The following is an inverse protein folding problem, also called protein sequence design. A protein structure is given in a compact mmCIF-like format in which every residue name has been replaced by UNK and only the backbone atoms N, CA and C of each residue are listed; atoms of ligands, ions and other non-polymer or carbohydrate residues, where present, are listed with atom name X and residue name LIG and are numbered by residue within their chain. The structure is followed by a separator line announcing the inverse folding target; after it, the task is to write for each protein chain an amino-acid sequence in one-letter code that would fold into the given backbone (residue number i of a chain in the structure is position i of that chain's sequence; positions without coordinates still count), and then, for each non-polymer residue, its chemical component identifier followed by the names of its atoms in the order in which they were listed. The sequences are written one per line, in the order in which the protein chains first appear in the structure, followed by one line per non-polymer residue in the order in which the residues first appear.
data_IF_507292274636
#
_entry.id   IF_507292274636
#
_cell.length_a   1.000
_cell.length_b   1.000
_cell.length_c   1.000
_cell.angle_alpha   90.00
_cell.angle_beta   90.00
_cell.angle_gamma   90.00
#
_symmetry.space_group_name_H-M   'P 1'
#
loop_
_entity.id
_entity.type
_entity.pdbx_description
1 polymer ?
#
# COMPACT_ATOMS: atom_id res chain seq x y z
N UNK A 1 10.27 47.41 24.82
CA UNK A 1 9.65 46.24 24.33
C UNK A 1 7.90 45.85 24.48
N UNK A 2 7.32 46.48 23.50
CA UNK A 2 5.57 47.05 24.00
C UNK A 2 4.94 45.56 23.78
N UNK A 3 3.90 45.49 24.52
CA UNK A 3 3.20 44.39 25.23
C UNK A 3 2.34 43.79 23.86
N UNK A 4 2.36 44.82 22.86
CA UNK A 4 1.86 44.47 21.41
C UNK A 4 2.76 43.63 20.32
N UNK A 5 4.07 43.58 20.48
CA UNK A 5 5.19 42.62 19.87
C UNK A 5 5.44 41.32 20.57
N UNK A 6 4.91 41.38 21.80
CA UNK A 6 4.96 39.75 22.34
C UNK A 6 3.73 38.97 21.99
N UNK A 7 2.67 40.02 21.68
CA UNK A 7 1.49 39.06 21.33
C UNK A 7 1.42 38.05 19.67
N UNK A 8 1.95 39.64 19.11
CA UNK A 8 1.94 39.52 18.00
C UNK A 8 3.01 38.08 17.60
N UNK A 9 4.13 37.75 17.99
CA UNK A 9 5.40 36.98 17.79
C UNK A 9 4.19 35.28 18.27
N UNK A 10 3.90 35.28 19.48
CA UNK A 10 2.87 34.18 20.10
C UNK A 10 2.08 33.74 18.86
N UNK A 11 1.09 34.73 18.70
CA UNK A 11 0.22 34.48 17.19
C UNK A 11 0.58 33.85 15.77
N UNK A 12 1.57 34.12 15.29
CA UNK A 12 2.32 33.64 13.90
C UNK A 12 3.22 32.60 14.55
N UNK A 13 3.76 32.10 15.44
CA UNK A 13 4.24 30.90 15.92
C UNK A 13 3.81 29.98 16.35
N UNK A 14 1.48 30.34 16.86
CA UNK A 14 0.82 28.80 17.03
C UNK A 14 0.06 28.70 15.67
N UNK A 15 -0.06 29.87 14.44
CA UNK A 15 0.04 29.97 13.22
C UNK A 15 1.02 28.66 12.63
N UNK A 16 2.06 28.70 12.51
CA UNK A 16 3.33 27.75 11.98
C UNK A 16 3.14 26.04 12.61
N UNK A 17 2.87 26.81 13.96
CA UNK A 17 2.69 24.74 14.98
C UNK A 17 0.94 24.44 14.11
N UNK A 18 0.23 25.05 13.85
CA UNK A 18 -0.60 24.75 13.45
C UNK A 18 -0.62 24.37 12.28
N UNK A 19 0.22 24.76 10.80
CA UNK A 19 0.77 24.55 9.44
C UNK A 19 1.24 23.27 9.86
N UNK A 20 2.23 22.94 10.65
CA UNK A 20 3.18 21.53 10.91
C UNK A 20 2.50 20.95 11.08
N UNK A 21 1.09 20.97 12.50
CA UNK A 21 0.14 19.78 12.55
C UNK A 21 -0.40 19.14 11.75
N UNK A 22 -0.56 20.21 10.58
CA UNK A 22 -1.37 19.63 9.28
C UNK A 22 -0.52 19.16 8.46
N UNK A 23 0.27 19.49 8.02
CA UNK A 23 1.17 18.84 7.13
C UNK A 23 1.60 17.04 7.61
N UNK A 24 1.90 17.30 9.27
CA UNK A 24 1.98 15.75 9.38
C UNK A 24 0.85 15.06 9.50
N UNK A 25 -0.29 15.52 9.63
CA UNK A 25 -1.48 14.73 9.77
C UNK A 25 -1.42 14.05 8.13
N UNK A 26 -1.32 15.41 6.99
CA UNK A 26 -1.60 15.04 5.55
C UNK A 26 -0.62 14.01 5.29
N UNK A 27 0.75 13.62 5.74
CA UNK A 27 1.86 12.29 5.85
C UNK A 27 1.08 11.76 6.22
N UNK A 28 0.53 11.25 7.44
CA UNK A 28 0.55 10.16 7.80
C UNK A 28 -0.76 9.59 7.17
N UNK A 29 -1.81 10.13 6.85
CA UNK A 29 -3.05 9.86 5.93
C UNK A 29 -2.47 9.56 4.23
N UNK A 30 -1.50 9.97 3.70
CA UNK A 30 -1.08 9.84 2.60
C UNK A 30 -0.41 8.19 2.70
N UNK A 31 0.48 8.16 3.69
CA UNK A 31 1.27 6.78 4.50
C UNK A 31 0.00 5.60 4.50
N UNK A 32 -0.39 5.99 4.54
CA UNK A 32 -1.98 4.60 5.63
C UNK A 32 -2.37 4.79 3.95
N UNK A 33 -2.73 5.66 3.22
CA UNK A 33 -3.64 5.21 1.89
C UNK A 33 -2.63 4.19 1.06
N UNK A 34 -1.08 4.84 0.95
CA UNK A 34 -0.18 4.39 -0.11
C UNK A 34 -0.32 2.68 0.79
N UNK A 35 -0.22 2.63 2.00
CA UNK A 35 -0.14 1.15 2.78
C UNK A 35 -1.42 0.04 2.43
N UNK A 36 -2.56 0.94 1.97
CA UNK A 36 -4.07 0.35 1.62
C UNK A 36 -3.74 -0.32 0.16
N UNK A 37 -3.31 0.68 -0.62
CA UNK A 37 -3.28 0.58 -2.22
C UNK A 37 -2.26 -0.30 -2.18
N UNK A 38 -0.77 -0.67 -1.62
CA UNK A 38 -0.30 -1.71 -1.97
C UNK A 38 -0.55 -3.21 -1.44
N UNK A 39 -1.38 -2.71 -0.25
CA UNK A 39 -1.84 -4.80 -0.23
C UNK A 39 -2.89 -4.75 -0.74
N UNK A 40 -3.79 -3.86 -1.20
CA UNK A 40 -5.18 -4.07 -2.25
C UNK A 40 -4.24 -4.45 -3.59
N UNK A 41 -3.40 -4.30 -4.19
CA UNK A 41 -2.54 -4.79 -5.35
C UNK A 41 -2.06 -6.01 -5.14
N UNK A 42 -1.43 -6.42 -4.19
CA UNK A 42 -1.09 -7.45 -3.91
C UNK A 42 -2.13 -8.67 -4.03
N UNK A 43 -3.10 -8.39 -2.99
CA UNK A 43 -4.42 -9.07 -2.99
C UNK A 43 -5.00 -9.40 -3.74
N UNK A 44 -4.99 -9.10 -5.18
CA UNK A 44 -5.49 -8.67 -6.49
C UNK A 44 -4.98 -9.84 -7.08
N UNK A 45 -3.08 -9.78 -7.37
CA UNK A 45 -2.44 -10.28 -8.03
C UNK A 45 -2.87 -12.12 -7.33
N UNK A 46 -2.44 -11.78 -6.41
CA UNK A 46 -2.75 -13.57 -5.73
C UNK A 46 -3.96 -13.87 -6.38
N UNK A 47 -5.19 -13.25 -6.03
CA UNK A 47 -6.56 -13.99 -6.73
C UNK A 47 -6.49 -14.81 -8.10
N UNK A 48 -5.90 -13.04 -9.31
CA UNK A 48 -5.78 -13.58 -10.26
C UNK A 48 -5.12 -14.74 -10.56
N UNK A 49 -3.44 -14.91 -9.98
CA UNK A 49 -2.89 -16.17 -10.24
C UNK A 49 -3.73 -17.07 -9.94
N UNK A 50 -4.36 -17.28 -8.57
CA UNK A 50 -5.32 -18.41 -8.16
C UNK A 50 -6.55 -18.65 -9.40
N UNK A 51 -7.04 -17.77 -9.89
CA UNK A 51 -8.20 -17.98 -10.93
C UNK A 51 -7.37 -18.22 -12.15
N UNK A 52 -6.21 -17.73 -12.23
CA UNK A 52 -5.25 -18.35 -13.49
C UNK A 52 -5.19 -19.97 -13.51
N UNK A 53 -4.72 -20.16 -12.67
CA UNK A 53 -3.91 -21.81 -11.77
C UNK A 53 -5.47 -22.70 -11.97
N UNK A 54 -6.89 -22.04 -11.26
CA UNK A 54 -7.92 -22.73 -11.49
C UNK A 54 -8.17 -23.06 -12.93
N UNK A 55 -8.90 -22.20 -13.71
CA UNK A 55 -8.85 -22.00 -14.79
C UNK A 55 -7.88 -22.99 -16.51
N UNK A 56 -7.00 -23.05 -15.78
CA UNK A 56 -5.85 -23.77 -16.52
C UNK A 56 -5.83 -24.95 -16.70
N UNK A 57 -6.06 -25.54 -17.59
CA UNK A 57 -6.31 -26.53 -18.35
C UNK A 57 -4.87 -27.89 -17.52
N UNK A 58 -5.00 -28.90 -17.26
CA UNK A 58 -4.39 -29.75 -16.06
C UNK A 58 -3.06 -29.67 -17.13
N UNK A 59 -3.35 -30.18 -19.09
CA UNK A 59 -1.96 -30.17 -19.50
C UNK A 59 -1.02 -28.80 -19.37
N UNK A 60 -1.97 -27.54 -19.35
CA UNK A 60 -0.66 -26.45 -18.75
C UNK A 60 -0.21 -26.90 -17.18
N UNK A 61 -1.03 -27.23 -16.24
CA UNK A 61 -0.29 -27.06 -14.95
C UNK A 61 0.69 -28.08 -15.21
N UNK A 62 0.79 -29.21 -15.66
CA UNK A 62 1.72 -30.56 -15.58
C UNK A 62 2.45 -30.20 -16.86
N UNK A 63 2.42 -29.16 -17.75
CA UNK A 63 3.65 -28.59 -18.85
C UNK A 63 4.73 -27.91 -17.93
N UNK A 64 4.19 -26.80 -16.93
CA UNK A 64 4.68 -26.23 -16.03
C UNK A 64 5.47 -26.76 -14.93
N UNK A 65 4.77 -27.99 -14.76
CA UNK A 65 5.40 -28.93 -13.39
C UNK A 65 6.67 -29.46 -14.16
N UNK A 66 7.84 -29.90 -13.52
CA UNK A 66 8.91 -30.85 -13.59
C UNK A 66 8.03 -32.48 -13.95
N UNK A 67 6.40 -32.78 -13.35
CA UNK A 67 5.95 -34.01 -13.45
C UNK A 67 5.99 -34.41 -15.10
N UNK A 68 6.67 -35.50 -15.34
CA UNK A 68 5.81 -36.62 -16.57
C UNK A 68 5.52 -37.42 -16.66
N UNK A 69 3.78 -36.83 -16.44
CA UNK A 69 2.65 -38.36 -16.86
C UNK A 69 3.08 -39.43 -17.15
N UNK A 70 3.61 -39.91 -17.86
CA UNK A 70 3.91 -40.97 -18.41
C UNK A 70 5.03 -41.84 -17.43
N UNK A 71 5.63 -41.03 -16.33
CA UNK A 71 6.41 -41.76 -15.45
C UNK A 71 4.84 -42.46 -14.24
N UNK A 72 4.16 -42.23 -14.36
CA UNK A 72 2.85 -42.39 -13.66
C UNK A 72 1.75 -43.30 -14.06
N UNK A 73 1.72 -43.80 -15.45
CA UNK A 73 1.01 -43.61 -15.68
C UNK A 73 1.52 -45.60 -16.48
N UNK A 74 2.00 -46.50 -15.41
CA UNK A 74 2.68 -48.01 -15.48
C UNK A 74 1.42 -48.78 -16.35
#
# INVERSE_FOLDING_TARGET
MSKKEQREGSLSDHLNEDVLTQLRLKKSELKQSEAERQEQEKQKRLEERKKKEANKSFEELLNESELDWKTFKK
#
